data_IF_978139955518
#
_entry.id   IF_978139955518
#
_cell.length_a   1.000
_cell.length_b   1.000
_cell.length_c   1.000
_cell.angle_alpha   90.00
_cell.angle_beta   90.00
_cell.angle_gamma   90.00
#
_symmetry.space_group_name_H-M   'P 1'
#
loop_
_entity.id
_entity.type
_entity.pdbx_description
1 polymer ?
#
# COMPACT_ATOMS: atom_id res chain seq x y z
N UNK A 1 -20.34 0.15 -4.15
CA UNK A 1 -19.15 0.46 -4.67
C UNK A 1 -18.52 0.11 -6.29
N UNK A 2 -18.79 -0.14 -6.94
CA UNK A 2 -18.09 -0.47 -8.56
C UNK A 2 -18.29 1.01 -9.05
N UNK A 3 -19.29 2.00 -8.72
CA UNK A 3 -18.94 2.94 -9.21
C UNK A 3 -18.56 4.10 -8.34
N UNK A 4 -18.33 5.47 -8.75
CA UNK A 4 -18.04 6.52 -8.14
C UNK A 4 -19.45 6.88 -7.70
N UNK A 5 -19.16 7.78 -6.76
CA UNK A 5 -21.40 8.46 -6.15
C UNK A 5 -21.70 9.36 -7.14
N UNK A 6 -20.87 9.50 -7.46
CA UNK A 6 -21.79 10.68 -8.99
C UNK A 6 -22.34 9.77 -9.58
N UNK A 7 -22.39 8.53 -10.20
CA UNK A 7 -22.56 7.68 -10.97
C UNK A 7 -24.22 6.83 -10.59
N UNK A 8 -24.65 7.06 -11.10
CA UNK A 8 -26.28 5.60 -11.04
C UNK A 8 -25.63 4.14 -10.76
N UNK A 9 -26.10 3.75 -9.97
CA UNK A 9 -25.95 2.62 -9.74
C UNK A 9 -27.04 1.31 -9.78
N UNK A 10 -27.10 0.43 -10.92
CA UNK A 10 -27.45 -0.47 -11.32
C UNK A 10 -27.46 -1.51 -10.37
N UNK A 11 -28.70 -2.19 -10.21
CA UNK A 11 -28.88 -3.48 -9.43
C UNK A 11 -28.34 -4.42 -9.22
N UNK A 12 -27.61 -5.15 -8.98
CA UNK A 12 -27.00 -6.24 -9.69
C UNK A 12 -27.06 -7.72 -8.33
N UNK A 13 -27.79 -8.45 -9.34
CA UNK A 13 -27.57 -9.51 -7.70
C UNK A 13 -26.48 -10.61 -7.46
N UNK A 14 -25.33 -10.26 -8.78
CA UNK A 14 -24.30 -11.07 -9.12
C UNK A 14 -23.36 -10.16 -8.44
N UNK A 15 -23.15 -8.56 -8.47
CA UNK A 15 -22.65 -7.89 -7.58
C UNK A 15 -22.95 -8.36 -5.97
N UNK A 16 -24.27 -8.44 -5.47
CA UNK A 16 -23.90 -8.99 -4.23
C UNK A 16 -23.93 -10.14 -3.77
N UNK A 17 -23.63 -10.93 -4.40
CA UNK A 17 -23.51 -12.44 -4.18
C UNK A 17 -21.42 -12.43 -3.86
N UNK A 18 -21.24 -11.33 -5.13
CA UNK A 18 -19.47 -11.16 -5.09
C UNK A 18 -19.38 -10.71 -4.11
N UNK A 19 -19.84 -9.32 -3.46
CA UNK A 19 -19.89 -8.95 -2.36
C UNK A 19 -19.56 -9.89 -0.95
N UNK A 20 -20.78 -10.43 -0.85
CA UNK A 20 -20.97 -11.12 0.00
C UNK A 20 -19.46 -12.30 0.16
N UNK A 21 -19.57 -13.50 -1.27
CA UNK A 21 -18.29 -14.07 -1.12
C UNK A 21 -17.12 -13.28 -0.32
N UNK A 22 -16.73 -12.37 -0.54
CA UNK A 22 -15.76 -11.89 -0.55
C UNK A 22 -15.77 -11.48 0.96
N UNK A 23 -16.93 -11.13 1.71
CA UNK A 23 -17.04 -10.68 2.87
C UNK A 23 -16.80 -11.95 4.02
N UNK A 24 -17.33 -13.27 3.46
CA UNK A 24 -17.50 -14.11 4.04
C UNK A 24 -16.23 -15.37 3.79
N UNK A 25 -15.46 -15.10 2.94
CA UNK A 25 -13.74 -15.83 2.43
C UNK A 25 -13.11 -14.76 3.93
N UNK A 26 -12.92 -13.97 3.93
CA UNK A 26 -12.47 -12.94 5.09
C UNK A 26 -12.82 -13.96 6.76
N UNK A 27 -13.78 -13.38 6.57
CA UNK A 27 -14.53 -14.10 8.10
C UNK A 27 -14.36 -15.05 8.49
N UNK A 28 -14.19 -16.13 7.38
CA UNK A 28 -14.16 -17.25 7.79
C UNK A 28 -12.53 -17.85 8.25
N UNK A 29 -11.74 -17.08 7.03
CA UNK A 29 -9.84 -16.98 7.60
C UNK A 29 -9.66 -16.72 8.75
N UNK A 30 -10.25 -15.30 9.20
CA UNK A 30 -9.68 -14.52 10.51
C UNK A 30 -10.47 -16.03 11.57
N UNK A 31 -11.56 -16.57 11.32
CA UNK A 31 -12.55 -16.97 12.73
C UNK A 31 -11.39 -18.47 12.23
N UNK A 32 -11.23 -19.14 11.57
CA UNK A 32 -10.18 -20.42 11.41
C UNK A 32 -8.83 -20.21 12.05
N UNK A 33 -8.54 -19.14 11.64
CA UNK A 33 -6.61 -18.70 12.42
C UNK A 33 -6.94 -18.18 13.82
N UNK A 34 -7.96 -18.30 14.47
CA UNK A 34 -8.05 -17.89 15.80
C UNK A 34 -7.72 -15.95 15.66
N UNK A 35 -7.98 -15.52 15.10
CA UNK A 35 -7.52 -13.68 14.99
C UNK A 35 -7.70 -13.18 16.13
N UNK A 36 -6.91 -12.51 16.75
CA UNK A 36 -6.64 -11.58 17.68
C UNK A 36 -6.26 -10.12 17.14
N UNK A 37 -6.91 -9.28 17.78
CA UNK A 37 -7.04 -7.77 17.41
C UNK A 37 -5.90 -7.50 17.88
N UNK A 38 -4.99 -6.97 17.36
CA UNK A 38 -3.51 -6.34 17.52
C UNK A 38 -3.50 -4.72 17.43
N UNK A 39 -3.05 -3.87 18.14
CA UNK A 39 -3.01 -2.59 18.17
C UNK A 39 -1.19 -2.49 18.59
N UNK A 40 -0.07 -2.42 17.56
CA UNK A 40 1.34 -2.07 17.28
C UNK A 40 1.74 -0.79 16.94
N UNK A 41 2.27 -0.11 17.88
CA UNK A 41 2.33 1.39 17.91
C UNK A 41 3.88 1.30 16.93
N UNK A 42 5.01 0.14 17.38
CA UNK A 42 6.38 -0.02 16.99
C UNK A 42 6.39 -1.30 16.39
N UNK A 43 6.37 -1.70 14.90
CA UNK A 43 6.73 -2.99 14.63
C UNK A 43 8.59 -2.87 14.50
N UNK A 44 8.94 -4.01 14.96
CA UNK A 44 10.53 -4.25 15.19
C UNK A 44 10.28 -4.87 13.62
N UNK A 45 10.56 -4.11 12.61
CA UNK A 45 10.79 -4.91 11.31
C UNK A 45 12.16 -4.95 10.86
N UNK A 46 12.75 -6.09 11.74
CA UNK A 46 14.16 -6.64 11.57
C UNK A 46 14.63 -7.35 9.72
N UNK A 47 13.46 -7.74 9.20
CA UNK A 47 13.95 -8.13 7.84
C UNK A 47 12.81 -7.27 6.73
N UNK A 48 13.82 -7.59 5.42
CA UNK A 48 13.97 -6.86 4.42
C UNK A 48 12.41 -7.22 3.94
N UNK A 49 11.66 -8.24 3.97
CA UNK A 49 10.40 -8.54 3.84
C UNK A 49 9.15 -8.34 4.78
N UNK A 50 9.65 -8.19 6.21
CA UNK A 50 8.81 -7.50 7.18
C UNK A 50 8.58 -6.44 6.46
N UNK A 51 9.83 -5.27 6.72
CA UNK A 51 9.57 -3.72 5.93
C UNK A 51 8.56 -3.63 4.81
N UNK A 52 8.15 -4.40 3.73
CA UNK A 52 7.80 -4.60 2.62
C UNK A 52 5.97 -4.69 3.06
N UNK A 53 5.95 -5.37 3.93
CA UNK A 53 4.55 -5.64 4.35
C UNK A 53 4.02 -4.84 4.95
N UNK A 54 4.98 -4.33 5.88
CA UNK A 54 4.44 -2.58 6.71
C UNK A 54 4.24 -1.27 5.59
N UNK A 55 5.28 -1.56 4.90
CA UNK A 55 5.16 -0.47 3.97
C UNK A 55 3.95 -0.57 3.16
N UNK A 56 3.66 -1.46 2.80
CA UNK A 56 2.55 -1.76 1.91
C UNK A 56 1.58 -1.37 3.09
N UNK A 57 0.96 -1.74 3.54
CA UNK A 57 -0.33 -1.55 4.78
C UNK A 57 -0.26 0.07 5.23
N UNK A 58 1.04 0.58 5.42
CA UNK A 58 1.40 2.34 5.58
C UNK A 58 1.07 3.26 4.31
N UNK A 59 1.49 2.47 3.64
CA UNK A 59 0.62 3.11 1.77
C UNK A 59 -0.76 3.33 1.84
N UNK A 60 -1.17 1.94 2.03
CA UNK A 60 -2.41 1.53 2.12
C UNK A 60 -3.41 2.69 2.81
N UNK A 61 -2.90 2.97 4.29
CA UNK A 61 -3.29 3.86 5.19
C UNK A 61 -3.69 5.26 4.77
N UNK A 62 -2.55 5.56 4.20
CA UNK A 62 -2.06 6.91 3.48
C UNK A 62 -3.29 7.42 2.26
N UNK A 63 -3.14 5.93 1.03
CA UNK A 63 -4.25 5.72 0.03
C UNK A 63 -5.45 6.29 0.58
N UNK A 64 -6.10 5.00 1.16
CA UNK A 64 -7.32 5.21 1.71
C UNK A 64 -7.82 6.12 2.49
N UNK A 65 -7.29 6.84 3.09
CA UNK A 65 -7.68 8.32 3.99
C UNK A 65 -7.70 9.00 2.76
N UNK A 66 -6.69 9.54 1.56
CA UNK A 66 -7.20 10.58 0.56
C UNK A 66 -8.64 10.47 -0.05
N UNK A 67 -8.51 8.50 -0.39
CA UNK A 67 -10.01 8.59 -0.94
C UNK A 67 -10.86 8.72 -0.25
N UNK A 68 -11.27 8.37 0.73
CA UNK A 68 -12.11 8.63 2.15
C UNK A 68 -11.89 10.68 2.06
N UNK A 69 -11.50 11.45 2.46
CA UNK A 69 -11.24 12.65 2.31
C UNK A 69 -11.97 13.55 0.91
N UNK A 70 -11.89 12.78 -0.02
CA UNK A 70 -12.10 12.84 -1.49
C UNK A 70 -13.67 12.22 -1.64
N UNK A 71 -14.32 11.30 -0.86
CA UNK A 71 -15.46 10.55 -1.44
C UNK A 71 -15.31 9.71 -2.65
N UNK A 72 -14.25 9.61 -2.98
CA UNK A 72 -13.89 7.91 -3.46
C UNK A 72 -13.95 6.84 -2.96
N UNK A 73 -15.08 6.39 -2.44
CA UNK A 73 -15.35 5.23 -2.39
C UNK A 73 -15.20 4.26 -2.35
N UNK A 74 -15.13 3.66 -4.36
CA UNK A 74 -14.97 2.75 -4.74
C UNK A 74 -13.69 2.68 -4.82
N UNK A 75 -12.35 3.27 -5.17
CA UNK A 75 -11.14 3.66 -5.41
C UNK A 75 -10.98 3.16 -3.82
N UNK A 76 -11.36 3.17 -2.66
CA UNK A 76 -11.06 2.59 -1.30
C UNK A 76 -11.48 1.62 -1.33
N UNK A 77 -12.77 0.95 -1.33
CA UNK A 77 -13.21 -0.61 -1.63
C UNK A 77 -12.25 -1.10 -2.08
N UNK A 78 -11.57 -0.89 -3.79
CA UNK A 78 -10.86 -1.44 -4.37
C UNK A 78 -9.64 -1.59 -3.63
N UNK A 79 -8.73 -1.24 -3.30
CA UNK A 79 -7.60 -0.89 -2.43
C UNK A 79 -7.96 -1.68 -1.37
N UNK A 80 -8.85 -1.82 -0.45
CA UNK A 80 -9.51 -3.00 0.49
C UNK A 80 -8.98 -4.20 -0.02
N UNK A 81 -9.93 -4.56 -0.76
CA UNK A 81 -9.68 -6.03 -1.79
C UNK A 81 -7.91 -6.04 -2.55
N UNK A 82 -7.65 -5.38 -3.50
CA UNK A 82 -6.49 -5.28 -3.44
C UNK A 82 -5.67 -6.00 -2.01
N UNK A 83 -5.46 -5.07 -0.86
CA UNK A 83 -4.73 -5.48 0.20
C UNK A 83 -4.96 -7.13 0.80
N UNK A 84 -6.19 -7.25 0.90
CA UNK A 84 -6.70 -8.53 1.44
C UNK A 84 -6.16 -9.35 0.72
N UNK A 85 -6.86 -9.65 -0.70
CA UNK A 85 -5.71 -10.73 -1.75
C UNK A 85 -4.64 -10.56 -1.89
N UNK A 86 -3.79 -9.58 -1.25
CA UNK A 86 -2.46 -9.71 -1.10
C UNK A 86 -2.25 -10.31 0.77
N UNK A 87 -2.79 -10.28 1.02
CA UNK A 87 -2.72 -10.75 2.68
C UNK A 87 -3.10 -12.42 2.13
N UNK A 88 -4.13 -12.71 1.44
CA UNK A 88 -4.43 -14.31 1.36
C UNK A 88 -3.21 -14.90 0.23
N UNK A 89 -2.17 -14.28 -0.66
CA UNK A 89 -1.58 -14.32 -1.17
C UNK A 89 -0.02 -14.68 -0.70
N UNK A 90 0.23 -13.72 0.09
CA UNK A 90 1.72 -13.83 1.28
C UNK A 90 1.99 -15.20 1.71
N UNK A 91 2.75 -15.46 1.48
CA UNK A 91 3.82 -16.79 1.92
C UNK A 91 3.56 -16.46 3.78
N UNK A 92 3.79 -17.62 4.51
CA UNK A 92 3.27 -17.27 6.02
C UNK A 92 4.30 -16.57 6.44
N UNK A 93 3.05 -15.58 6.86
CA UNK A 93 3.54 -14.55 7.64
C UNK A 93 3.73 -14.51 9.22
N UNK A 94 4.85 -14.33 10.04
CA UNK A 94 4.41 -14.31 11.40
C UNK A 94 3.12 -13.52 12.03
N UNK A 95 2.64 -14.48 12.81
CA UNK A 95 1.53 -14.55 13.56
C UNK A 95 1.11 -13.20 14.28
N UNK A 96 2.54 -12.76 14.59
CA UNK A 96 1.83 -11.18 15.14
C UNK A 96 1.92 -10.17 14.19
N UNK A 97 2.63 -10.19 13.04
CA UNK A 97 1.95 -9.32 12.24
C UNK A 97 1.20 -9.73 11.12
N UNK A 98 0.41 -10.84 10.99
CA UNK A 98 -0.75 -10.82 10.74
C UNK A 98 -1.97 -10.36 11.32
N UNK A 99 -1.82 -10.83 12.46
CA UNK A 99 -2.99 -10.05 13.43
C UNK A 99 -2.97 -8.36 13.26
N UNK A 100 -1.85 -7.69 13.08
CA UNK A 100 -1.37 -6.22 12.70
C UNK A 100 -1.93 -5.81 11.61
N UNK A 101 -1.74 -6.51 10.17
CA UNK A 101 -2.09 -6.36 8.83
C UNK A 101 -4.00 -6.40 9.04
N UNK A 102 -4.29 -7.13 9.59
CA UNK A 102 -5.77 -7.83 9.64
C UNK A 102 -6.28 -7.03 10.48
N UNK A 103 -5.34 -6.04 11.81
CA UNK A 103 -6.39 -4.86 12.28
C UNK A 103 -6.43 -3.78 11.88
N UNK A 104 -4.88 -3.13 10.75
CA UNK A 104 -5.35 -2.63 10.57
C UNK A 104 -6.25 -2.48 9.04
N UNK A 105 -6.68 -3.33 8.18
CA UNK A 105 -7.49 -4.24 7.51
C UNK A 105 -9.56 -3.54 7.99
N UNK A 106 -9.23 -4.32 9.10
CA UNK A 106 -10.85 -4.41 10.13
C UNK A 106 -11.15 -3.01 10.80
N UNK A 107 -10.54 -1.67 10.80
CA UNK A 107 -9.99 -0.70 11.01
C UNK A 107 -10.85 -0.09 9.90
N UNK A 108 -10.06 -0.03 8.73
CA UNK A 108 -10.02 0.54 7.86
C UNK A 108 -11.83 0.64 7.08
N UNK A 109 -12.29 -1.09 7.06
CA UNK A 109 -13.09 -1.46 6.21
C UNK A 109 -14.35 -1.11 7.11
N UNK A 110 -14.38 -0.95 8.78
CA UNK A 110 -15.37 -0.43 9.21
C UNK A 110 -16.22 0.18 8.56
N UNK A 111 -15.73 1.57 8.00
CA UNK A 111 -16.14 2.41 7.47
C UNK A 111 -17.31 2.12 6.72
N UNK A 112 -17.37 1.18 6.16
CA UNK A 112 -18.20 0.41 4.55
C UNK A 112 -18.89 -0.72 5.57
N UNK A 113 -18.34 -1.65 6.66
CA UNK A 113 -19.62 -2.56 7.21
C UNK A 113 -19.23 -2.98 8.98
N UNK A 114 -19.49 -1.66 9.52
CA UNK A 114 -19.44 -1.53 10.85
C UNK A 114 -19.69 -3.11 11.27
N UNK A 115 -20.76 -3.12 11.14
CA UNK A 115 -21.15 -4.94 12.36
C UNK A 115 -20.48 -5.72 11.57
N UNK A 116 -19.67 -6.06 10.57
CA UNK A 116 -18.86 -7.01 10.62
C UNK A 116 -17.38 -7.09 11.32
N UNK A 117 -17.05 -5.84 10.56
CA UNK A 117 -15.95 -5.66 11.85
C UNK A 117 -15.73 -5.14 13.24
N UNK A 118 -17.26 -5.04 13.87
CA UNK A 118 -17.29 -5.51 14.95
C UNK A 118 -17.13 -6.99 15.53
N UNK A 119 -17.98 -7.80 14.56
CA UNK A 119 -17.99 -9.21 15.31
C UNK A 119 -16.64 -9.93 15.18
N UNK A 120 -15.64 -9.57 13.96
CA UNK A 120 -14.37 -10.03 14.17
C UNK A 120 -13.67 -9.40 15.43
N UNK A 121 -13.48 -8.59 15.72
CA UNK A 121 -13.53 -7.71 16.78
C UNK A 121 -13.40 -8.00 18.18
N UNK A 122 -14.32 -9.07 18.35
CA UNK A 122 -14.79 -9.04 19.92
C UNK A 122 -14.06 -9.81 20.78
N UNK A 123 -13.07 -10.24 20.66
CA UNK A 123 -12.10 -11.20 20.59
C UNK A 123 -11.25 -10.66 21.76
N UNK A 124 -11.34 -9.03 21.65
CA UNK A 124 -10.08 -8.32 21.53
C UNK A 124 -10.26 -7.51 22.91
N UNK A 125 -10.60 -8.05 23.94
CA UNK A 125 -10.49 -7.44 25.31
C UNK A 125 -12.12 -6.44 25.20
N UNK A 126 -13.19 -6.59 24.66
CA UNK A 126 -14.31 -6.20 24.77
C UNK A 126 -13.54 -4.77 24.56
N UNK A 127 -13.33 -4.68 23.55
CA UNK A 127 -13.11 -3.00 23.06
C UNK A 127 -13.30 -2.73 21.67
N UNK A 128 -14.33 -1.82 21.38
CA UNK A 128 -15.32 -2.13 20.25
C UNK A 128 -14.27 -1.17 19.07
N UNK A 129 -14.34 -1.16 17.87
CA UNK A 129 -13.66 -0.52 16.61
C UNK A 129 -13.77 1.15 16.76
N UNK A 130 -15.41 1.02 16.90
CA UNK A 130 -15.08 2.76 17.06
C UNK A 130 -14.83 3.65 18.27
N UNK A 131 -14.18 3.14 19.15
CA UNK A 131 -13.41 3.27 20.37
C UNK A 131 -12.19 3.69 20.07
N UNK A 132 -11.55 2.95 19.16
CA UNK A 132 -9.91 3.03 18.84
C UNK A 132 -9.70 4.14 17.73
N UNK A 133 -8.57 4.97 18.28
CA UNK A 133 -8.16 5.30 17.19
C UNK A 133 -7.82 5.41 15.70
N UNK A 134 -8.31 6.26 14.77
CA UNK A 134 -8.15 6.03 13.47
C UNK A 134 -6.75 5.65 13.10
N UNK A 135 -6.43 4.67 12.09
CA UNK A 135 -4.86 4.19 11.47
C UNK A 135 -4.12 5.39 11.14
N UNK A 136 -3.03 5.96 12.11
CA UNK A 136 -2.16 6.72 11.29
C UNK A 136 -1.25 6.02 10.43
N UNK A 137 -0.50 6.50 9.32
CA UNK A 137 0.72 6.71 8.64
C UNK A 137 1.65 7.42 9.24
N UNK A 138 3.05 6.11 9.14
CA UNK A 138 4.60 7.04 9.33
C UNK A 138 5.04 6.92 8.16
N UNK A 139 5.23 8.22 7.36
CA UNK A 139 6.00 8.63 6.17
C UNK A 139 7.54 7.85 6.35
N UNK A 140 7.99 7.36 7.42
CA UNK A 140 9.29 6.93 7.36
C UNK A 140 9.31 5.74 6.97
N UNK A 141 8.06 4.83 7.13
CA UNK A 141 7.55 3.65 6.34
C UNK A 141 7.35 3.79 4.69
N UNK A 142 7.06 5.10 4.70
CA UNK A 142 6.72 4.72 3.12
C UNK A 142 7.47 5.41 1.63
N UNK A 143 8.46 6.28 2.45
CA UNK A 143 9.67 6.49 1.84
C UNK A 143 10.58 5.62 0.75
N UNK A 144 10.09 5.88 0.21
CA UNK A 144 11.46 4.93 -1.46
C UNK A 144 12.64 5.26 -0.79
N UNK A 145 13.52 4.62 -0.64
CA UNK A 145 15.09 5.16 -0.13
C UNK A 145 15.05 4.94 -1.60
N UNK A 146 14.36 4.34 -2.84
CA UNK A 146 15.26 3.93 -4.20
C UNK A 146 14.22 4.11 -5.33
N UNK A 147 14.17 5.17 -6.03
CA UNK A 147 13.24 5.11 -7.02
C UNK A 147 13.88 5.54 -8.46
N UNK A 148 13.42 4.60 -9.59
CA UNK A 148 13.75 4.01 -10.93
C UNK A 148 13.75 5.53 -11.68
N UNK A 149 15.19 5.68 -12.36
CA UNK A 149 15.53 6.61 -12.77
C UNK A 149 15.54 5.89 -14.07
N UNK A 150 14.92 6.54 -15.15
CA UNK A 150 15.50 6.06 -16.52
C UNK A 150 15.87 7.16 -17.17
N UNK A 151 17.36 6.70 -17.93
CA UNK A 151 18.47 7.62 -18.86
C UNK A 151 17.90 7.45 -20.23
N UNK A 152 17.76 8.41 -20.83
CA UNK A 152 17.75 8.74 -22.44
C UNK A 152 18.82 9.48 -23.13
N UNK A 153 18.81 9.01 -24.25
CA UNK A 153 19.99 9.42 -24.61
C UNK A 153 19.45 9.63 -26.61
N UNK A 154 19.25 10.50 -26.79
CA UNK A 154 18.42 11.07 -27.95
C UNK A 154 16.76 10.71 -28.42
N UNK A 155 16.26 10.53 -26.90
CA UNK A 155 15.07 10.26 -27.02
C UNK A 155 14.88 8.56 -26.85
N UNK A 156 15.99 8.14 -26.93
CA UNK A 156 16.11 6.43 -26.77
C UNK A 156 16.29 5.83 -25.21
N UNK A 157 15.73 5.16 -24.71
CA UNK A 157 15.95 4.45 -23.55
C UNK A 157 16.97 4.04 -23.47
N UNK A 158 18.34 4.60 -22.55
CA UNK A 158 19.73 3.44 -22.35
C UNK A 158 19.59 2.49 -21.58
N UNK A 159 19.24 2.90 -20.22
CA UNK A 159 19.28 2.35 -19.02
C UNK A 159 18.46 2.85 -17.92
N UNK A 160 17.69 1.94 -16.75
CA UNK A 160 16.87 2.37 -15.89
C UNK A 160 18.03 2.05 -14.49
N UNK A 161 18.33 3.26 -14.02
CA UNK A 161 19.20 2.75 -12.78
C UNK A 161 18.43 3.43 -11.31
N UNK A 162 18.31 2.60 -10.06
CA UNK A 162 18.00 2.61 -8.62
C UNK A 162 18.43 3.84 -7.94
N UNK A 163 17.97 5.37 -7.45
CA UNK A 163 18.58 6.18 -6.97
C UNK A 163 17.63 6.56 -5.86
N UNK A 164 18.39 7.21 -5.12
CA UNK A 164 17.61 7.83 -3.78
C UNK A 164 16.31 9.08 -4.56
N UNK A 165 15.34 9.16 -4.30
CA UNK A 165 13.91 10.20 -4.40
C UNK A 165 14.65 11.74 -3.98
N UNK A 166 15.40 11.75 -3.62
CA UNK A 166 15.52 13.74 -3.10
C UNK A 166 16.94 13.79 -3.86
N UNK A 167 17.77 13.17 -5.06
CA UNK A 167 19.15 13.73 -5.61
C UNK A 167 18.91 15.11 -6.05
N UNK A 168 19.78 15.53 -6.83
CA UNK A 168 19.57 16.54 -7.48
C UNK A 168 19.91 16.63 -9.02
N UNK A 169 20.10 17.14 -9.78
CA UNK A 169 20.68 17.09 -10.93
C UNK A 169 22.01 16.71 -10.95
N UNK A 170 22.77 17.66 -10.46
CA UNK A 170 24.37 17.11 -10.09
C UNK A 170 24.36 16.05 -9.27
N UNK A 171 23.70 15.86 -8.08
CA UNK A 171 24.35 14.47 -7.73
C UNK A 171 23.98 13.53 -8.46
N UNK A 172 22.86 13.76 -8.79
CA UNK A 172 22.67 12.30 -10.39
C UNK A 172 23.60 11.97 -11.43
N UNK A 173 23.38 12.89 -12.07
CA UNK A 173 25.17 13.11 -12.63
C UNK A 173 26.42 12.82 -12.00
N UNK A 174 27.02 12.75 -10.98
CA UNK A 174 27.99 12.61 -10.63
C UNK A 174 27.82 11.34 -10.30
N UNK A 175 26.77 10.43 -9.79
CA UNK A 175 26.66 8.70 -9.34
C UNK A 175 26.66 8.41 -10.76
N UNK A 176 25.91 8.63 -11.73
CA UNK A 176 25.91 8.08 -12.77
C UNK A 176 27.48 7.80 -13.82
N UNK A 177 28.34 9.32 -13.38
CA UNK A 177 29.26 9.02 -14.14
C UNK A 177 30.14 7.87 -13.20
N UNK A 178 30.42 7.44 -11.98
CA UNK A 178 30.88 6.66 -11.58
C UNK A 178 30.26 5.08 -11.79
N UNK A 179 29.33 4.85 -12.30
CA UNK A 179 28.78 4.05 -12.58
C UNK A 179 29.58 3.00 -13.96
N UNK A 180 30.34 2.52 -13.83
CA UNK A 180 30.97 1.18 -15.55
C UNK A 180 29.92 1.26 -15.98
N UNK A 181 29.01 0.32 -15.69
CA UNK A 181 27.93 0.05 -16.60
C UNK A 181 27.27 1.61 -17.60
N UNK A 182 26.95 2.46 -16.94
CA UNK A 182 26.47 3.59 -17.74
C UNK A 182 27.81 4.99 -17.94
N UNK A 183 28.85 4.47 -17.82
CA UNK A 183 29.75 6.04 -17.96
C UNK A 183 30.32 6.10 -19.18
N UNK A 184 30.11 4.64 -19.77
CA UNK A 184 29.85 4.51 -21.35
C UNK A 184 28.73 5.74 -22.31
N UNK A 185 27.86 6.00 -21.46
CA UNK A 185 27.18 7.19 -22.03
C UNK A 185 27.44 8.27 -21.93
N UNK A 186 28.29 8.80 -21.11
CA UNK A 186 29.06 10.04 -21.18
C UNK A 186 30.66 10.54 -21.81
N UNK A 187 30.83 9.16 -22.37
CA UNK A 187 32.18 9.11 -23.16
C UNK A 187 31.55 10.15 -23.84
N UNK A 188 30.89 10.54 -24.86
CA UNK A 188 30.44 11.93 -26.05
C UNK A 188 30.01 13.00 -25.38
N UNK A 189 30.21 13.91 -26.16
CA UNK A 189 29.99 15.54 -25.97
C UNK A 189 28.78 15.17 -25.85
N UNK A 190 28.04 16.13 -24.46
CA UNK A 190 26.74 16.18 -24.14
C UNK A 190 26.67 17.58 -24.30
N UNK A 191 25.64 17.78 -25.36
CA UNK A 191 25.33 18.71 -25.51
C UNK A 191 24.01 19.86 -24.67
N UNK A 192 23.42 18.67 -24.29
CA UNK A 192 22.24 19.40 -23.08
C UNK A 192 21.57 18.39 -22.46
N UNK A 193 21.34 18.24 -20.84
CA UNK A 193 20.64 17.34 -20.32
C UNK A 193 19.40 18.30 -20.03
N UNK A 194 18.59 17.22 -19.27
CA UNK A 194 17.39 17.41 -18.97
C UNK A 194 16.96 16.77 -18.23
N UNK A 195 16.32 17.29 -16.80
CA UNK A 195 16.32 16.38 -16.05
C UNK A 195 15.04 16.72 -15.46
N UNK A 196 13.76 15.46 -15.29
CA UNK A 196 12.47 16.08 -14.92
C UNK A 196 12.16 14.90 -13.97
N UNK A 197 11.58 15.86 -13.04
CA UNK A 197 11.76 15.41 -11.47
C UNK A 197 10.42 14.71 -11.52
N UNK A 198 10.16 13.76 -11.04
CA UNK A 198 8.76 12.77 -11.21
C UNK A 198 7.44 13.68 -10.16
N UNK A 199 6.70 13.86 -10.83
CA UNK A 199 5.71 14.69 -10.34
C UNK A 199 4.83 13.66 -9.61
#
# INVERSE_FOLDING_TARGET
SDSPPERDLEWSDEGIRSVWKYLNKIFLHLKKNQFEFTEVDELDAQTEKLRALVKKAQKLIKSFNNDIENFKFNSAVAKLREFSNFLFSSEKIERRLEHYLWSIFLRLIYVFTPHFSEELSKNNNNKSICDLSWPKYNEKYIKEDLIKLIIQVNGKKKAIVDMEENLNENQVIKLLKVDNNINKIFSSKIKKTIFIKNK
#
